data_IF_976575076388
#
_entry.id   IF_976575076388
#
_cell.length_a   1.000
_cell.length_b   1.000
_cell.length_c   1.000
_cell.angle_alpha   90.00
_cell.angle_beta   90.00
_cell.angle_gamma   90.00
#
_symmetry.space_group_name_H-M   'P 1'
#
loop_
_entity.id
_entity.type
_entity.pdbx_description
1 polymer ?
#
# COMPACT_ATOMS: atom_id res chain seq x y z
N UNK A 1 4.22 -3.75 -9.51
CA UNK A 1 5.21 -2.11 -9.44
C UNK A 1 5.58 -3.22 -7.65
N UNK A 2 4.27 -2.53 -6.91
CA UNK A 2 4.08 -3.12 -5.64
C UNK A 2 4.32 -4.56 -5.09
N UNK A 3 4.04 -5.25 -6.29
CA UNK A 3 4.42 -6.73 -5.92
C UNK A 3 6.07 -6.86 -5.60
N UNK A 4 6.75 -6.49 -6.88
CA UNK A 4 8.25 -6.36 -6.84
C UNK A 4 8.71 -5.92 -5.56
N UNK A 5 8.55 -4.63 -4.64
CA UNK A 5 8.95 -4.27 -3.94
C UNK A 5 8.60 -4.85 -2.73
N UNK A 6 7.40 -5.58 -2.86
CA UNK A 6 7.42 -6.51 -1.47
C UNK A 6 7.96 -8.06 -1.88
N UNK A 7 8.28 -8.30 -2.92
CA UNK A 7 9.34 -9.53 -2.72
C UNK A 7 10.30 -9.13 -2.57
N UNK A 8 11.00 -7.94 -3.14
CA UNK A 8 12.31 -7.86 -2.94
C UNK A 8 12.83 -7.57 -1.07
N UNK A 9 11.43 -7.39 -0.71
CA UNK A 9 11.85 -6.61 0.69
C UNK A 9 11.90 -8.54 1.52
N UNK A 10 11.16 -9.56 1.24
CA UNK A 10 11.26 -10.58 1.47
C UNK A 10 12.92 -11.52 0.77
N UNK A 11 13.34 -10.97 0.10
CA UNK A 11 14.52 -11.42 -0.91
C UNK A 11 15.62 -10.84 -0.09
N UNK A 12 15.63 -9.82 0.76
CA UNK A 12 16.79 -9.16 1.67
C UNK A 12 17.30 -10.45 2.51
N UNK A 13 16.30 -11.16 2.94
CA UNK A 13 16.61 -12.24 3.95
C UNK A 13 16.83 -13.90 3.45
N UNK A 14 17.44 -13.47 2.10
CA UNK A 14 17.85 -14.46 1.49
C UNK A 14 19.29 -14.59 1.38
N UNK A 15 20.11 -16.05 1.42
CA UNK A 15 21.73 -15.96 1.26
C UNK A 15 21.67 -15.57 0.33
N UNK A 16 22.95 -14.88 0.55
CA UNK A 16 23.53 -13.94 -1.03
C UNK A 16 23.97 -15.05 -2.34
N UNK A 17 23.98 -16.20 -1.45
CA UNK A 17 25.02 -17.23 -2.85
C UNK A 17 23.62 -18.54 -2.42
N UNK A 18 22.98 -18.67 -3.77
CA UNK A 18 21.90 -19.47 -3.23
C UNK A 18 22.62 -20.93 -4.51
N UNK A 19 21.70 -22.07 -3.27
CA UNK A 19 22.37 -22.98 -4.38
C UNK A 19 21.05 -23.51 -5.18
N UNK A 20 21.22 -24.07 -6.33
CA UNK A 20 20.21 -24.18 -7.65
C UNK A 20 19.28 -24.90 -7.16
N UNK A 21 19.23 -25.99 -6.13
CA UNK A 21 18.16 -26.27 -5.01
C UNK A 21 17.44 -25.43 -4.40
N UNK A 22 18.06 -24.37 -3.36
CA UNK A 22 17.49 -23.14 -2.92
C UNK A 22 16.48 -22.54 -3.66
N UNK A 23 16.91 -21.94 -4.94
CA UNK A 23 16.58 -20.96 -5.97
C UNK A 23 14.93 -21.88 -6.52
N UNK A 24 14.88 -22.78 -6.47
CA UNK A 24 13.65 -23.74 -7.10
C UNK A 24 12.77 -23.66 -5.97
N UNK A 25 13.47 -24.02 -4.85
CA UNK A 25 11.99 -23.94 -3.50
C UNK A 25 11.97 -22.51 -3.84
N UNK A 26 12.60 -21.63 -3.25
CA UNK A 26 12.17 -20.21 -3.30
C UNK A 26 11.08 -20.04 -4.17
N UNK A 27 11.41 -20.09 -5.56
CA UNK A 27 11.26 -19.93 -7.18
C UNK A 27 8.88 -20.46 -6.67
N UNK A 28 9.69 -21.74 -6.71
CA UNK A 28 7.87 -22.48 -6.19
C UNK A 28 7.29 -22.05 -5.61
N UNK A 29 7.70 -22.27 -4.46
CA UNK A 29 6.96 -21.25 -2.88
C UNK A 29 6.24 -19.93 -3.74
N UNK A 30 6.85 -19.17 -3.85
CA UNK A 30 6.45 -17.80 -4.76
C UNK A 30 5.18 -17.88 -5.99
N UNK A 31 5.36 -18.86 -6.37
CA UNK A 31 4.69 -19.31 -7.76
C UNK A 31 3.11 -19.93 -7.38
N UNK A 32 3.12 -20.55 -6.15
CA UNK A 32 2.29 -21.46 -5.96
C UNK A 32 1.21 -20.80 -4.94
N UNK A 33 2.29 -19.51 -3.77
CA UNK A 33 1.41 -18.49 -3.13
C UNK A 33 0.40 -17.43 -4.13
N UNK A 34 1.63 -17.31 -5.10
CA UNK A 34 0.70 -15.80 -6.29
C UNK A 34 -0.34 -16.91 -7.23
N UNK A 35 -0.44 -18.29 -7.66
CA UNK A 35 -1.37 -18.72 -8.20
C UNK A 35 -2.71 -19.10 -7.20
N UNK A 36 -2.15 -19.54 -5.94
CA UNK A 36 -3.35 -19.68 -4.94
C UNK A 36 -4.14 -18.33 -4.35
N UNK A 37 -3.87 -17.08 -4.49
CA UNK A 37 -4.33 -15.87 -4.47
C UNK A 37 -4.72 -15.28 -5.66
N UNK A 38 -4.37 -15.82 -6.35
CA UNK A 38 -5.19 -15.37 -7.86
C UNK A 38 -6.36 -16.51 -7.84
N UNK A 39 -6.33 -18.11 -7.57
CA UNK A 39 -7.64 -18.53 -7.53
C UNK A 39 -8.71 -18.02 -6.76
N UNK A 40 -8.45 -17.18 -5.37
CA UNK A 40 -9.24 -16.70 -4.67
C UNK A 40 -9.65 -15.23 -5.14
N UNK A 41 -9.01 -15.22 -6.46
CA UNK A 41 -9.44 -13.52 -6.89
C UNK A 41 -10.23 -12.89 -6.24
N UNK A 42 -9.25 -12.32 -4.77
CA UNK A 42 -9.08 -10.95 -3.46
C UNK A 42 -10.56 -11.37 -3.10
N UNK A 43 -11.38 -12.60 -3.03
CA UNK A 43 -12.45 -12.91 -1.69
C UNK A 43 -12.89 -11.86 -1.10
N UNK A 44 -13.16 -12.00 0.58
CA UNK A 44 -13.32 -10.87 1.28
C UNK A 44 -12.98 -9.20 0.93
N UNK A 45 -11.76 -9.22 0.05
CA UNK A 45 -11.09 -8.32 -0.04
C UNK A 45 -11.68 -7.30 -1.02
N UNK A 46 -12.21 -7.86 -2.30
CA UNK A 46 -13.09 -7.48 -3.09
C UNK A 46 -14.37 -7.00 -2.75
N UNK A 47 -14.96 -7.54 -1.40
CA UNK A 47 -16.27 -6.89 -1.11
C UNK A 47 -16.48 -5.46 -1.02
N UNK A 48 -15.11 -5.55 0.41
CA UNK A 48 -14.45 -4.28 0.97
C UNK A 48 -13.84 -2.97 0.16
N UNK A 49 -13.03 -3.90 -1.13
CA UNK A 49 -13.07 -2.55 -1.95
C UNK A 49 -14.13 -2.17 -2.71
N UNK A 50 -15.21 -2.89 -3.22
CA UNK A 50 -16.35 -2.55 -3.83
C UNK A 50 -17.03 -1.90 -2.50
N UNK A 51 -17.58 -1.57 -1.64
CA UNK A 51 -18.44 -1.37 -0.43
C UNK A 51 -18.09 0.01 -0.33
N UNK A 52 -16.77 0.55 -0.60
CA UNK A 52 -16.03 1.73 -0.49
C UNK A 52 -16.12 2.62 -1.98
N UNK A 53 -16.66 1.58 -2.72
CA UNK A 53 -16.72 2.73 -4.58
C UNK A 53 -17.71 2.75 -4.74
N UNK A 54 -18.32 3.49 -3.48
CA UNK A 54 -19.28 4.74 -3.80
C UNK A 54 -19.28 5.47 -4.99
N UNK A 55 -19.27 4.98 -5.72
CA UNK A 55 -18.62 5.92 -7.26
C UNK A 55 -19.13 6.85 -7.48
N UNK A 56 -19.58 8.25 -7.22
CA UNK A 56 -20.71 9.27 -7.68
C UNK A 56 -19.90 10.13 -8.53
N UNK A 57 -17.99 9.96 -8.96
CA UNK A 57 -17.88 10.33 -10.00
C UNK A 57 -16.44 9.78 -10.31
N UNK A 58 -17.05 8.75 -11.73
CA UNK A 58 -15.72 7.98 -11.98
C UNK A 58 -14.68 9.00 -12.58
N UNK A 59 -14.51 10.09 -13.17
CA UNK A 59 -13.34 10.62 -13.69
C UNK A 59 -12.80 11.42 -12.58
N UNK A 60 -13.17 11.54 -11.43
CA UNK A 60 -12.08 12.34 -10.16
C UNK A 60 -11.25 11.09 -9.82
N UNK A 61 -11.67 9.66 -10.09
CA UNK A 61 -11.14 8.47 -9.69
C UNK A 61 -10.15 8.34 -10.80
N UNK A 62 -9.76 8.80 -11.74
CA UNK A 62 -9.21 8.44 -12.66
C UNK A 62 -7.89 9.51 -12.44
N UNK A 63 -8.19 10.63 -12.47
CA UNK A 63 -6.60 12.09 -11.85
C UNK A 63 -6.32 11.40 -10.70
N UNK A 64 -6.97 10.54 -9.85
CA UNK A 64 -6.56 10.56 -8.34
C UNK A 64 -5.35 9.17 -8.84
N UNK A 65 -5.77 8.38 -9.29
CA UNK A 65 -5.23 7.20 -9.89
C UNK A 65 -3.95 7.40 -10.79
N UNK A 66 -3.56 8.71 -11.65
CA UNK A 66 -2.90 8.87 -12.41
C UNK A 66 -1.61 9.46 -11.64
N UNK A 67 -2.55 10.88 -10.39
CA UNK A 67 -1.38 11.10 -9.75
C UNK A 67 -0.64 10.39 -9.54
N UNK A 68 -1.18 9.03 -8.19
CA UNK A 68 -0.71 8.00 -7.43
C UNK A 68 0.17 7.39 -8.74
N UNK A 69 -0.04 7.03 -9.68
CA UNK A 69 0.77 6.36 -10.93
C UNK A 69 2.14 7.40 -10.94
N UNK A 70 1.69 9.01 -11.14
CA UNK A 70 3.37 9.64 -10.94
C UNK A 70 4.02 9.76 -10.00
N UNK A 71 3.93 9.73 -8.77
CA UNK A 71 4.73 10.10 -7.70
C UNK A 71 5.39 8.57 -7.64
N UNK A 72 4.47 7.17 -7.66
CA UNK A 72 5.66 6.54 -7.85
C UNK A 72 6.44 5.90 -9.12
N UNK A 73 5.91 6.81 -10.13
CA UNK A 73 6.99 6.56 -11.24
C UNK A 73 8.54 7.72 -10.82
N UNK A 74 8.08 8.44 -10.41
CA UNK A 74 9.26 9.92 -9.66
C UNK A 74 10.27 8.87 -9.08
N UNK A 75 9.81 7.99 -7.72
CA UNK A 75 10.35 7.25 -6.74
C UNK A 75 11.02 6.36 -7.00
N UNK A 76 10.22 5.71 -8.04
CA UNK A 76 11.38 4.26 -8.17
C UNK A 76 12.27 4.85 -9.44
N UNK A 77 12.36 5.91 -10.18
CA UNK A 77 13.24 6.01 -12.03
C UNK A 77 13.78 6.59 -11.19
N UNK A 78 13.96 8.03 -11.06
CA UNK A 78 14.21 9.33 -10.81
C UNK A 78 15.15 9.11 -9.55
N UNK A 79 14.95 8.15 -8.51
CA UNK A 79 15.34 8.48 -7.21
C UNK A 79 15.53 7.25 -6.42
N UNK A 80 17.22 7.04 -6.49
CA UNK A 80 17.93 6.04 -5.31
C UNK A 80 17.16 5.72 -3.89
N UNK A 81 16.13 6.66 -3.48
CA UNK A 81 16.17 6.54 -2.48
C UNK A 81 14.54 5.65 -1.51
N UNK A 82 15.18 4.54 -0.86
CA UNK A 82 13.96 3.57 -0.80
C UNK A 82 13.01 4.53 -0.27
N UNK A 83 11.83 4.03 -0.79
CA UNK A 83 10.79 4.40 -0.46
C UNK A 83 10.03 4.06 0.58
N UNK A 84 9.18 4.53 1.56
CA UNK A 84 7.61 4.15 2.58
C UNK A 84 6.84 4.11 1.44
N UNK A 85 6.57 2.85 1.28
CA UNK A 85 5.42 2.68 0.51
C UNK A 85 4.08 2.70 1.51
N UNK A 86 4.09 2.51 2.87
CA UNK A 86 3.00 2.89 4.02
C UNK A 86 3.04 4.27 3.72
N UNK A 87 3.97 5.40 3.77
CA UNK A 87 3.18 6.67 3.91
C UNK A 87 2.76 7.17 2.98
N UNK A 88 3.65 6.87 1.76
CA UNK A 88 3.00 7.22 0.23
C UNK A 88 1.49 6.94 0.22
N UNK A 89 0.96 5.25 0.28
CA UNK A 89 -0.21 4.71 0.20
C UNK A 89 -1.37 5.58 1.22
N UNK A 90 -0.56 6.07 2.20
CA UNK A 90 -1.38 6.44 3.70
C UNK A 90 -1.45 8.58 2.84
N UNK A 91 -0.48 8.71 2.02
CA UNK A 91 -0.76 10.23 1.82
C UNK A 91 -1.59 10.39 0.71
N UNK A 92 -2.06 9.52 -0.28
CA UNK A 92 -2.92 9.06 -1.45
C UNK A 92 -4.11 8.67 -1.08
N UNK A 93 -4.46 8.20 -0.27
CA UNK A 93 -5.73 7.72 0.65
C UNK A 93 -6.62 8.75 1.00
N UNK A 94 -5.51 9.49 2.19
CA UNK A 94 -5.78 10.69 2.72
C UNK A 94 -5.71 12.21 1.80
N UNK A 95 -4.79 12.64 0.08
CA UNK A 95 -5.72 13.28 -0.56
C UNK A 95 -6.97 12.96 -1.20
N UNK A 96 -6.67 11.77 -1.58
CA UNK A 96 -8.17 10.85 -2.19
C UNK A 96 -9.31 11.30 -1.45
N UNK A 97 -9.73 10.78 0.00
CA UNK A 97 -11.17 11.24 0.92
C UNK A 97 -10.79 12.67 0.51
N UNK A 98 -9.54 13.52 0.74
CA UNK A 98 -9.85 15.04 0.87
C UNK A 98 -10.73 15.89 -0.54
N UNK A 99 -9.77 15.36 -1.28
CA UNK A 99 -10.19 15.47 -3.10
C UNK A 99 -12.04 15.57 -3.34
N UNK A 100 -12.70 13.87 -2.59
CA UNK A 100 -13.70 14.00 -3.23
C UNK A 100 -14.48 14.37 -1.94
N UNK A 101 -14.27 14.58 -0.98
CA UNK A 101 -14.72 15.90 -0.15
C UNK A 101 -15.22 17.20 -0.48
N UNK A 102 -14.07 17.94 -1.14
CA UNK A 102 -14.07 19.06 -2.15
C UNK A 102 -14.90 19.22 -3.11
N UNK A 103 -14.83 18.35 -3.59
CA UNK A 103 -15.98 17.89 -5.30
C UNK A 103 -16.89 17.52 -4.98
N UNK A 104 -17.53 16.71 -3.87
CA UNK A 104 -18.89 16.44 -3.66
C UNK A 104 -19.68 17.61 -3.52
N UNK A 105 -20.61 17.85 -3.80
CA UNK A 105 -21.47 19.06 -3.35
C UNK A 105 -22.04 18.83 -1.53
N UNK A 106 -22.23 17.24 -1.51
CA UNK A 106 -22.84 16.81 -0.23
C UNK A 106 -22.15 17.43 1.23
N UNK A 107 -22.49 18.44 2.23
CA UNK A 107 -22.15 18.70 3.44
C UNK A 107 -22.57 17.41 4.16
N UNK A 108 -21.38 16.58 3.93
CA UNK A 108 -20.16 16.26 4.87
C UNK A 108 -19.46 16.49 5.37
N UNK A 109 -19.26 16.84 6.93
CA UNK A 109 -18.77 17.98 7.09
C UNK A 109 -16.94 17.13 6.98
N UNK A 110 -16.40 18.22 6.38
CA UNK A 110 -14.64 18.36 5.82
C UNK A 110 -14.08 17.55 7.55
N UNK A 111 -14.16 18.22 8.34
CA UNK A 111 -13.80 17.50 9.63
C UNK A 111 -13.84 16.42 10.00
N UNK A 112 -14.62 15.45 9.69
CA UNK A 112 -14.99 14.06 10.08
C UNK A 112 -14.10 13.26 9.20
N UNK A 113 -14.32 13.49 7.94
CA UNK A 113 -13.00 12.97 6.76
C UNK A 113 -11.64 13.20 7.03
N UNK A 114 -11.01 14.52 7.31
CA UNK A 114 -10.02 14.57 8.28
C UNK A 114 -9.51 13.86 9.32
N UNK A 115 -10.44 14.44 10.15
CA UNK A 115 -10.30 13.16 11.32
C UNK A 115 -9.92 11.58 11.53
N UNK A 116 -10.86 10.98 10.21
CA UNK A 116 -10.64 9.65 9.90
C UNK A 116 -9.73 9.45 9.26
N UNK A 117 -9.04 10.01 8.71
CA UNK A 117 -7.58 10.37 7.74
C UNK A 117 -6.49 10.35 9.02
N UNK A 118 -6.82 11.11 9.95
CA UNK A 118 -5.86 11.52 10.80
C UNK A 118 -5.64 10.59 11.74
N UNK A 119 -6.47 9.88 12.15
CA UNK A 119 -6.66 8.54 13.39
C UNK A 119 -6.09 7.73 12.54
N UNK A 120 -6.06 6.97 11.17
CA UNK A 120 -5.44 6.34 10.37
C UNK A 120 -3.95 6.43 10.37
N UNK A 121 -3.67 7.71 10.18
CA UNK A 121 -1.82 8.38 9.85
C UNK A 121 -1.38 8.06 11.84
N UNK A 122 -2.77 8.19 12.56
CA UNK A 122 -1.76 7.97 13.98
C UNK A 122 -1.70 7.39 14.02
N UNK A 123 -3.00 5.42 14.15
CA UNK A 123 -2.22 4.42 14.18
C UNK A 123 -1.34 3.63 13.22
N UNK A 124 -1.00 3.36 12.08
CA UNK A 124 -0.12 3.42 11.33
C UNK A 124 1.32 4.09 12.10
N UNK A 125 1.56 5.26 12.91
CA UNK A 125 2.44 5.92 13.37
C UNK A 125 3.10 5.44 14.61
N UNK A 126 1.76 4.84 15.71
CA UNK A 126 1.67 4.15 16.84
C UNK A 126 2.86 2.75 16.07
N UNK A 127 2.03 1.89 15.15
CA UNK A 127 2.54 1.05 15.14
C UNK A 127 4.20 0.53 14.94
N UNK A 128 4.43 2.01 14.45
CA UNK A 128 6.07 2.07 13.91
C UNK A 128 6.81 2.34 14.72
N UNK A 129 6.33 3.60 16.22
CA UNK A 129 7.02 3.64 17.09
C UNK A 129 6.90 2.27 18.12
N UNK A 130 5.96 1.61 17.95
CA UNK A 130 5.77 0.20 18.81
C UNK A 130 7.00 -0.74 18.58
N UNK A 131 7.14 -0.84 17.03
CA UNK A 131 7.95 -1.89 16.41
C UNK A 131 9.26 -1.00 16.70
N UNK A 132 9.66 -0.05 16.96
CA UNK A 132 10.96 0.90 17.26
C UNK A 132 11.28 0.55 18.93
N UNK A 133 10.27 0.44 19.51
CA UNK A 133 10.42 0.21 20.84
C UNK A 133 10.98 -1.35 20.85
N UNK A 134 10.29 -2.42 20.48
CA UNK A 134 10.48 -3.62 20.70
C UNK A 134 11.98 -4.01 19.93
N UNK A 135 12.14 -3.19 18.71
CA UNK A 135 13.62 -3.69 18.30
C UNK A 135 14.34 -3.16 19.47
N UNK A 136 14.27 -1.57 20.03
CA UNK A 136 15.84 -1.32 20.98
C UNK A 136 15.48 -1.80 22.01
N UNK A 137 14.45 -2.44 22.38
CA UNK A 137 14.40 -3.81 23.78
C UNK A 137 14.88 -4.87 23.70
N UNK A 138 14.77 -5.73 22.55
CA UNK A 138 15.23 -6.56 21.78
C UNK A 138 17.01 -6.55 21.71
N UNK A 139 17.53 -5.39 20.97
CA UNK A 139 19.12 -4.91 21.03
C UNK A 139 19.84 -4.37 21.81
#
# INVERSE_FOLDING_TARGET
>A
MWLMQDTANVAVFLPRSLSLMQLIMVVSYFVIILAFLMFFRGGKIQVVVTEKTDLTDIRAATIIDLCYGLVLFVFKIWNSLPMSTTWVFLGLLAGREIALTLFSKNPRPYKRTANLVFKDIIRAGAGLLISLIIVIFIM
#
